data_IF_711991169684
#
_entry.id   IF_711991169684
#
_cell.length_a   1.000
_cell.length_b   1.000
_cell.length_c   1.000
_cell.angle_alpha   90.00
_cell.angle_beta   90.00
_cell.angle_gamma   90.00
#
_symmetry.space_group_name_H-M   'P 1'
#
loop_
_entity.id
_entity.type
_entity.pdbx_description
1 polymer ?
#
# COMPACT_ATOMS: atom_id res chain seq x y z
N UNK A 1 -69.16 18.16 -161.52
CA UNK A 1 -70.02 17.48 -162.45
C UNK A 1 -71.46 16.96 -162.14
N UNK A 2 -72.09 17.34 -163.42
CA UNK A 2 -73.29 16.95 -163.72
C UNK A 2 -74.54 18.31 -163.08
N UNK A 3 -74.97 19.00 -163.21
CA UNK A 3 -75.64 18.97 -165.05
C UNK A 3 -76.96 18.31 -164.82
N UNK A 4 -77.78 19.05 -164.31
CA UNK A 4 -79.39 18.64 -164.73
C UNK A 4 -80.14 20.03 -165.41
N UNK A 5 -80.69 20.06 -166.53
CA UNK A 5 -81.46 21.08 -167.51
C UNK A 5 -83.23 20.83 -166.85
N UNK A 6 -83.21 21.98 -166.90
CA UNK A 6 -84.83 22.40 -167.21
C UNK A 6 -84.85 23.73 -167.81
N UNK A 7 -85.59 24.31 -168.99
CA UNK A 7 -86.14 24.71 -169.55
C UNK A 7 -86.73 26.33 -168.56
N UNK A 8 -86.15 27.62 -168.71
CA UNK A 8 -86.75 28.59 -170.02
C UNK A 8 -88.35 29.22 -169.49
N UNK A 9 -88.04 30.86 -169.18
CA UNK A 9 -88.79 31.47 -169.44
C UNK A 9 -87.93 32.81 -169.39
N UNK A 10 -87.92 33.59 -170.46
CA UNK A 10 -87.11 34.59 -170.76
C UNK A 10 -88.07 35.60 -170.47
N UNK A 11 -87.76 36.44 -169.14
CA UNK A 11 -88.32 38.29 -169.33
C UNK A 11 -87.02 39.20 -169.26
N UNK A 12 -86.89 39.79 -170.42
CA UNK A 12 -85.91 41.08 -170.53
C UNK A 12 -86.65 42.07 -171.31
N UNK A 13 -86.06 43.22 -170.49
CA UNK A 13 -86.53 44.77 -170.33
C UNK A 13 -87.60 45.44 -169.45
N UNK A 14 -87.13 46.36 -169.06
CA UNK A 14 -86.82 48.15 -169.46
C UNK A 14 -85.99 48.93 -168.27
N UNK A 15 -85.30 49.71 -168.16
CA UNK A 15 -84.77 50.83 -168.90
C UNK A 15 -85.99 52.40 -168.03
N UNK A 16 -85.17 52.77 -167.73
CA UNK A 16 -86.00 54.22 -167.93
C UNK A 16 -84.68 55.35 -167.64
N UNK A 17 -83.55 55.82 -168.25
CA UNK A 17 -82.95 56.73 -168.19
C UNK A 17 -83.14 57.49 -169.93
N UNK A 18 -84.13 58.89 -170.07
CA UNK A 18 -83.99 59.17 -171.33
C UNK A 18 -83.92 58.91 -172.81
N UNK A 19 -85.09 58.49 -173.33
CA UNK A 19 -85.55 58.14 -174.77
C UNK A 19 -86.54 58.09 -175.38
N UNK A 20 -87.16 59.23 -175.87
CA UNK A 20 -88.71 59.29 -176.23
C UNK A 20 -88.17 58.08 -177.53
N UNK A 21 -89.10 56.94 -177.71
CA UNK A 21 -89.32 56.66 -178.44
C UNK A 21 -90.69 56.16 -178.91
N UNK A 22 -91.15 57.30 -179.77
CA UNK A 22 -92.60 57.22 -180.87
C UNK A 22 -92.62 55.86 -181.68
N UNK A 23 -93.76 54.72 -181.13
CA UNK A 23 -94.09 53.73 -181.93
C UNK A 23 -95.13 54.09 -182.98
N UNK A 24 -94.77 54.53 -183.63
CA UNK A 24 -95.85 54.85 -184.95
C UNK A 24 -96.53 53.24 -185.95
N UNK A 25 -97.29 52.70 -185.83
CA UNK A 25 -98.37 51.50 -186.61
C UNK A 25 -99.19 51.85 -187.24
N UNK A 26 -98.84 51.65 -188.37
CA UNK A 26 -100.00 52.12 -189.57
C UNK A 26 -100.84 51.11 -189.67
N UNK A 27 -101.90 51.00 -188.85
CA UNK A 27 -103.44 50.75 -189.47
C UNK A 27 -104.34 50.95 -190.16
N UNK A 28 -104.96 50.52 -191.46
CA UNK A 28 -105.94 51.05 -192.36
C UNK A 28 -106.84 51.31 -191.53
N UNK A 29 -107.27 52.66 -191.15
CA UNK A 29 -108.18 53.54 -191.12
C UNK A 29 -108.95 53.57 -189.35
N UNK A 30 -108.26 53.61 -188.63
CA UNK A 30 -108.73 54.22 -187.21
C UNK A 30 -107.65 54.42 -186.18
N UNK A 31 -107.73 55.15 -185.73
CA UNK A 31 -106.13 55.11 -184.53
C UNK A 31 -107.37 55.08 -183.16
N UNK A 32 -106.67 54.09 -182.13
CA UNK A 32 -106.84 54.17 -181.03
C UNK A 32 -105.37 53.69 -180.07
N UNK A 33 -105.51 54.17 -178.82
CA UNK A 33 -104.63 54.14 -177.88
C UNK A 33 -104.21 53.76 -177.10
N UNK A 34 -103.69 52.40 -176.34
CA UNK A 34 -103.51 51.50 -175.44
C UNK A 34 -102.47 51.99 -174.28
N UNK A 35 -103.72 52.00 -173.31
CA UNK A 35 -102.93 52.86 -172.26
C UNK A 35 -102.58 51.83 -171.17
N UNK A 36 -101.06 51.65 -170.97
CA UNK A 36 -100.66 50.78 -170.18
C UNK A 36 -99.93 51.28 -168.50
N UNK A 37 -100.78 52.19 -168.32
CA UNK A 37 -100.68 52.79 -166.74
C UNK A 37 -100.97 52.41 -165.56
N UNK A 38 -102.12 51.16 -165.65
CA UNK A 38 -101.59 50.24 -164.56
C UNK A 38 -100.71 48.97 -164.34
N UNK A 39 -99.91 49.15 -165.37
CA UNK A 39 -98.79 47.85 -165.44
C UNK A 39 -97.55 48.81 -164.62
N UNK A 40 -97.18 49.95 -164.96
CA UNK A 40 -96.16 50.94 -164.14
C UNK A 40 -96.59 51.15 -163.10
N UNK A 41 -98.08 51.38 -162.29
CA UNK A 41 -98.02 51.57 -161.11
C UNK A 41 -98.01 50.39 -160.30
N UNK A 42 -98.39 48.86 -161.26
CA UNK A 42 -97.99 47.72 -160.00
C UNK A 42 -96.86 47.62 -160.09
N UNK A 43 -95.78 48.11 -161.37
CA UNK A 43 -94.08 47.30 -161.30
C UNK A 43 -93.78 48.58 -160.21
N UNK A 44 -93.83 49.90 -159.78
CA UNK A 44 -93.76 51.09 -159.09
C UNK A 44 -93.90 50.20 -157.86
N UNK A 45 -95.30 49.79 -157.39
CA UNK A 45 -95.80 49.53 -156.26
C UNK A 45 -95.22 47.67 -155.53
N UNK A 46 -94.32 47.07 -156.71
CA UNK A 46 -93.55 45.63 -156.07
C UNK A 46 -92.46 46.51 -156.11
N UNK A 47 -91.56 47.83 -156.63
CA UNK A 47 -90.27 48.18 -156.45
C UNK A 47 -90.69 49.13 -155.43
N UNK A 48 -91.51 49.62 -154.79
CA UNK A 48 -92.13 50.34 -153.88
C UNK A 48 -91.90 49.32 -152.19
N UNK A 49 -92.10 48.18 -152.22
CA UNK A 49 -92.41 47.22 -151.01
C UNK A 49 -91.04 46.46 -151.80
N UNK A 50 -90.28 46.19 -152.53
CA UNK A 50 -88.91 45.71 -152.60
C UNK A 50 -88.11 46.94 -151.36
N UNK A 51 -88.02 48.03 -151.76
CA UNK A 51 -87.05 48.77 -151.45
C UNK A 51 -87.85 48.84 -150.06
N UNK A 52 -89.03 48.78 -149.09
CA UNK A 52 -88.99 48.73 -148.34
C UNK A 52 -88.71 47.39 -147.25
N UNK A 53 -88.90 46.43 -148.04
CA UNK A 53 -88.60 45.14 -147.54
C UNK A 53 -86.64 44.93 -147.42
N UNK A 54 -86.36 45.98 -148.21
CA UNK A 54 -85.10 45.90 -148.20
C UNK A 54 -84.59 46.52 -146.87
N UNK A 55 -85.10 47.50 -146.86
CA UNK A 55 -84.92 48.48 -145.66
C UNK A 55 -85.50 47.96 -144.57
N UNK A 56 -85.99 47.04 -144.26
CA UNK A 56 -86.68 46.32 -143.11
C UNK A 56 -85.26 45.28 -142.87
N UNK A 57 -84.81 44.13 -143.66
CA UNK A 57 -83.55 43.97 -143.89
C UNK A 57 -82.56 44.47 -143.00
N UNK A 58 -82.18 45.75 -143.49
CA UNK A 58 -81.48 46.52 -143.21
C UNK A 58 -81.03 46.69 -141.93
N UNK A 59 -82.62 47.33 -141.31
CA UNK A 59 -82.81 47.26 -140.00
C UNK A 59 -82.73 46.01 -139.15
N UNK A 60 -83.12 45.09 -139.49
CA UNK A 60 -83.12 43.63 -138.68
C UNK A 60 -81.31 43.09 -138.56
N UNK A 61 -80.53 43.59 -140.04
CA UNK A 61 -79.06 42.96 -140.06
C UNK A 61 -78.22 44.13 -138.87
N UNK A 62 -78.75 45.10 -138.86
CA UNK A 62 -77.74 46.33 -137.97
C UNK A 62 -78.08 45.82 -136.71
N UNK A 63 -80.03 45.41 -136.23
CA UNK A 63 -80.04 45.15 -135.08
C UNK A 63 -79.63 44.03 -134.58
N UNK A 64 -78.95 43.19 -134.94
CA UNK A 64 -78.20 41.53 -134.93
C UNK A 64 -76.96 42.07 -134.61
N UNK A 65 -76.03 42.98 -135.66
CA UNK A 65 -75.20 43.80 -135.51
C UNK A 65 -74.46 44.39 -134.15
N UNK A 66 -75.46 44.91 -133.70
CA UNK A 66 -75.86 45.57 -132.40
C UNK A 66 -75.46 44.67 -131.15
N UNK A 67 -76.88 43.98 -131.48
CA UNK A 67 -76.92 42.65 -130.56
C UNK A 67 -75.75 41.73 -129.79
N UNK A 68 -74.76 41.42 -131.65
CA UNK A 68 -73.71 40.74 -131.11
C UNK A 68 -72.30 41.54 -130.58
N UNK A 69 -72.45 42.92 -130.83
CA UNK A 69 -71.35 43.55 -130.22
C UNK A 69 -71.53 43.64 -128.72
N UNK A 70 -72.76 43.62 -128.18
CA UNK A 70 -73.44 43.70 -126.68
C UNK A 70 -73.01 42.91 -126.02
N UNK A 71 -73.21 41.70 -126.60
CA UNK A 71 -72.94 40.34 -126.70
C UNK A 71 -71.32 39.87 -126.14
N UNK A 72 -70.91 40.10 -127.27
CA UNK A 72 -69.04 40.59 -127.14
C UNK A 72 -68.81 41.31 -125.89
N UNK A 73 -69.43 42.62 -125.88
CA UNK A 73 -69.10 43.48 -124.65
C UNK A 73 -69.46 42.55 -123.21
N UNK A 74 -70.51 41.81 -123.34
CA UNK A 74 -70.66 41.21 -121.96
C UNK A 74 -69.45 40.13 -121.66
N UNK A 75 -69.21 39.57 -122.71
CA UNK A 75 -68.14 38.14 -122.85
C UNK A 75 -67.14 39.08 -122.39
N UNK A 76 -66.72 40.03 -123.15
CA UNK A 76 -64.90 40.30 -122.56
C UNK A 76 -65.26 41.16 -121.13
N UNK A 77 -66.27 41.27 -120.63
CA UNK A 77 -66.67 41.64 -119.23
C UNK A 77 -66.01 40.44 -118.26
N UNK A 78 -67.40 39.76 -118.73
CA UNK A 78 -67.34 38.82 -117.66
C UNK A 78 -65.83 37.23 -117.86
N UNK A 79 -65.27 37.51 -118.99
CA UNK A 79 -63.85 37.30 -119.31
C UNK A 79 -62.67 38.21 -118.48
N UNK A 80 -62.87 39.71 -117.75
CA UNK A 80 -62.21 40.30 -116.85
C UNK A 80 -62.38 39.83 -115.70
N UNK A 81 -63.54 39.45 -115.57
CA UNK A 81 -64.19 39.36 -113.97
C UNK A 81 -63.30 38.35 -113.26
N UNK A 82 -63.31 36.99 -114.00
CA UNK A 82 -62.79 35.79 -114.04
C UNK A 82 -61.67 35.97 -114.10
N UNK A 83 -60.88 36.83 -114.69
CA UNK A 83 -59.35 37.08 -114.65
C UNK A 83 -58.94 37.45 -113.35
N UNK A 84 -59.62 38.46 -112.83
CA UNK A 84 -59.77 39.41 -111.28
C UNK A 84 -60.22 38.31 -110.11
N UNK A 85 -60.92 37.39 -110.31
CA UNK A 85 -61.14 36.31 -109.14
C UNK A 85 -60.11 35.10 -109.30
N UNK A 86 -59.63 35.20 -109.93
CA UNK A 86 -58.30 33.91 -110.30
C UNK A 86 -57.06 34.60 -109.65
N UNK A 87 -57.13 35.81 -109.69
CA UNK A 87 -55.88 37.13 -109.09
C UNK A 87 -55.67 37.25 -107.99
N UNK A 88 -57.33 36.90 -107.29
CA UNK A 88 -57.57 36.93 -105.78
C UNK A 88 -57.50 35.85 -105.47
N UNK A 89 -57.98 34.39 -105.57
CA UNK A 89 -57.88 33.34 -105.15
C UNK A 89 -56.25 33.03 -105.18
N UNK A 90 -55.26 33.60 -106.20
CA UNK A 90 -53.65 33.27 -106.54
C UNK A 90 -53.41 34.00 -104.81
N UNK A 91 -53.62 35.32 -104.49
CA UNK A 91 -53.49 35.90 -103.72
C UNK A 91 -53.78 35.77 -102.19
N UNK A 92 -54.87 35.33 -102.44
CA UNK A 92 -55.10 34.14 -100.98
C UNK A 92 -54.30 32.82 -100.74
N UNK A 93 -53.96 32.58 -101.63
CA UNK A 93 -53.33 31.14 -102.14
C UNK A 93 -51.84 31.49 -101.30
N UNK A 94 -51.38 32.69 -101.35
CA UNK A 94 -50.06 33.07 -101.01
C UNK A 94 -50.02 33.49 -100.04
N UNK A 95 -50.93 34.05 -99.33
CA UNK A 95 -50.95 34.32 -97.89
C UNK A 95 -51.46 33.35 -96.72
N UNK A 96 -52.33 32.51 -97.04
CA UNK A 96 -52.52 31.23 -96.41
C UNK A 96 -50.88 30.06 -96.55
N UNK A 97 -50.24 30.08 -97.33
CA UNK A 97 -49.10 29.85 -97.58
C UNK A 97 -47.62 30.66 -96.76
N UNK A 98 -48.17 31.53 -96.34
CA UNK A 98 -46.98 32.68 -95.69
C UNK A 98 -47.39 32.51 -94.09
N UNK A 99 -48.27 32.36 -94.04
CA UNK A 99 -49.67 32.32 -92.54
C UNK A 99 -49.08 30.53 -91.71
N UNK A 100 -49.09 30.17 -92.66
CA UNK A 100 -48.37 28.75 -92.28
C UNK A 100 -47.06 28.06 -92.14
N UNK A 101 -46.06 29.34 -92.79
CA UNK A 101 -44.99 29.24 -92.98
C UNK A 101 -44.59 30.18 -91.95
N UNK A 102 -45.20 30.59 -91.32
CA UNK A 102 -45.25 31.76 -90.03
C UNK A 102 -46.09 31.23 -88.52
N UNK A 103 -46.44 29.80 -88.74
CA UNK A 103 -46.69 29.36 -87.68
C UNK A 103 -45.89 27.71 -87.32
N UNK A 104 -45.37 27.54 -88.78
CA UNK A 104 -44.43 26.05 -88.26
C UNK A 104 -43.06 27.05 -87.44
N UNK A 105 -42.64 28.45 -88.10
CA UNK A 105 -41.40 29.11 -87.49
C UNK A 105 -41.73 29.21 -86.37
N UNK A 106 -42.97 29.41 -85.60
CA UNK A 106 -43.90 29.60 -84.66
C UNK A 106 -43.50 28.54 -83.26
N UNK A 107 -43.63 27.16 -83.92
CA UNK A 107 -43.79 25.67 -83.33
C UNK A 107 -42.48 26.00 -83.15
N UNK A 108 -41.64 25.56 -84.07
CA UNK A 108 -40.03 25.64 -84.28
C UNK A 108 -39.19 26.31 -82.75
N UNK A 109 -39.85 27.47 -82.45
CA UNK A 109 -39.35 28.75 -81.21
C UNK A 109 -40.11 27.92 -80.65
N UNK A 110 -41.03 27.68 -79.98
CA UNK A 110 -41.65 27.17 -79.03
C UNK A 110 -41.13 25.75 -78.40
N UNK A 111 -40.54 24.87 -79.62
CA UNK A 111 -39.93 23.76 -79.33
C UNK A 111 -38.56 24.04 -79.01
N UNK A 112 -37.77 24.74 -79.26
CA UNK A 112 -36.38 25.31 -79.05
C UNK A 112 -36.43 25.75 -76.95
N UNK A 113 -37.54 26.60 -77.11
CA UNK A 113 -37.79 27.33 -75.83
C UNK A 113 -37.89 26.07 -74.89
N UNK A 114 -38.78 25.44 -75.47
CA UNK A 114 -39.40 23.78 -74.26
C UNK A 114 -37.84 23.26 -74.00
N UNK A 115 -37.60 23.04 -75.00
CA UNK A 115 -35.57 22.10 -74.93
C UNK A 115 -34.59 22.64 -74.22
N UNK A 116 -34.60 24.07 -74.27
CA UNK A 116 -34.08 25.24 -73.29
C UNK A 116 -34.52 24.81 -72.08
N UNK A 117 -35.50 24.94 -71.93
CA UNK A 117 -36.24 24.46 -70.19
C UNK A 117 -35.99 23.66 -69.67
N UNK A 118 -36.31 22.71 -70.61
CA UNK A 118 -35.88 21.24 -70.01
C UNK A 118 -34.15 21.15 -69.67
N UNK A 119 -34.06 21.60 -70.27
CA UNK A 119 -31.71 21.39 -70.12
C UNK A 119 -31.50 22.16 -68.67
N UNK A 120 -32.09 23.82 -68.71
CA UNK A 120 -31.61 24.64 -67.40
C UNK A 120 -32.54 23.68 -66.48
N UNK A 121 -33.39 22.98 -66.37
CA UNK A 121 -34.02 22.70 -65.27
C UNK A 121 -33.21 21.07 -64.80
N UNK A 122 -32.74 20.45 -65.68
CA UNK A 122 -32.06 19.31 -65.57
C UNK A 122 -30.46 19.52 -65.26
N UNK A 123 -29.92 21.23 -65.43
CA UNK A 123 -28.63 21.57 -64.82
C UNK A 123 -29.19 21.88 -63.37
N UNK A 124 -30.53 22.29 -63.24
CA UNK A 124 -30.82 23.26 -61.64
C UNK A 124 -30.87 21.29 -60.84
N UNK A 125 -31.25 20.53 -61.13
CA UNK A 125 -31.49 19.64 -60.62
C UNK A 125 -30.16 18.72 -60.02
N UNK A 126 -29.16 19.10 -61.20
CA UNK A 126 -27.91 18.51 -60.96
C UNK A 126 -27.21 18.88 -59.58
N UNK A 127 -27.00 20.30 -59.74
CA UNK A 127 -26.88 21.17 -58.94
C UNK A 127 -27.48 21.21 -57.66
N UNK A 128 -28.95 21.06 -56.98
CA UNK A 128 -28.82 20.79 -56.38
C UNK A 128 -28.38 19.48 -55.78
N UNK A 129 -28.35 18.32 -56.68
CA UNK A 129 -28.29 16.81 -55.94
C UNK A 129 -26.34 16.78 -55.61
N UNK A 130 -25.63 17.86 -56.57
CA UNK A 130 -24.25 17.81 -55.99
C UNK A 130 -24.15 19.01 -54.42
N UNK A 131 -24.91 19.60 -54.14
CA UNK A 131 -25.27 20.55 -52.94
C UNK A 131 -25.98 19.39 -51.85
N UNK A 132 -26.51 18.81 -51.88
CA UNK A 132 -27.05 17.96 -50.92
C UNK A 132 -25.80 16.75 -50.71
N UNK A 133 -25.11 16.24 -51.54
CA UNK A 133 -23.79 15.65 -51.79
C UNK A 133 -22.67 16.40 -50.53
N UNK A 134 -22.46 17.25 -51.24
CA UNK A 134 -21.55 18.47 -49.98
C UNK A 134 -21.79 18.61 -48.87
N UNK A 135 -23.48 18.95 -48.22
CA UNK A 135 -23.68 18.53 -46.84
C UNK A 135 -23.72 17.58 -46.53
N UNK A 136 -24.22 16.51 -47.14
CA UNK A 136 -23.69 14.92 -46.11
C UNK A 136 -21.96 14.62 -46.15
N UNK A 137 -21.82 14.73 -46.88
CA UNK A 137 -19.95 15.03 -46.62
C UNK A 137 -19.31 15.74 -46.00
N UNK A 138 -19.81 16.72 -45.38
CA UNK A 138 -19.06 17.94 -44.72
C UNK A 138 -19.96 17.16 -43.05
N UNK A 139 -20.65 16.66 -43.05
CA UNK A 139 -21.96 16.05 -41.86
C UNK A 139 -21.09 14.97 -41.59
N UNK A 140 -20.66 14.14 -42.33
CA UNK A 140 -19.62 12.62 -41.77
C UNK A 140 -18.41 13.08 -41.33
N UNK A 141 -17.86 13.88 -42.07
CA UNK A 141 -16.94 14.49 -41.61
C UNK A 141 -16.73 14.99 -40.39
N UNK A 142 -17.41 15.88 -40.34
CA UNK A 142 -17.95 16.56 -38.73
C UNK A 142 -17.59 15.24 -37.76
N UNK A 143 -18.95 14.06 -37.75
CA UNK A 143 -19.46 13.38 -37.00
C UNK A 143 -17.69 12.62 -36.93
N UNK A 144 -17.04 11.88 -38.03
CA UNK A 144 -15.55 11.74 -37.85
C UNK A 144 -14.52 12.40 -36.81
N UNK A 145 -14.58 14.12 -36.90
CA UNK A 145 -13.76 14.54 -36.55
C UNK A 145 -14.41 14.91 -34.77
N UNK A 146 -15.60 14.68 -34.58
CA UNK A 146 -16.32 14.61 -33.08
C UNK A 146 -15.48 13.10 -32.42
N UNK A 147 -15.61 12.20 -33.38
CA UNK A 147 -15.29 10.35 -32.62
C UNK A 147 -14.07 10.56 -32.26
N UNK A 148 -13.15 11.12 -33.38
CA UNK A 148 -11.67 10.85 -33.24
C UNK A 148 -11.10 12.23 -31.79
N UNK A 149 -11.62 12.94 -31.77
CA UNK A 149 -11.55 14.05 -30.46
C UNK A 149 -11.88 13.19 -29.26
N UNK A 150 -13.07 13.05 -29.31
CA UNK A 150 -13.45 11.95 -28.13
C UNK A 150 -12.62 10.85 -27.76
N UNK A 151 -12.69 9.49 -28.87
CA UNK A 151 -11.29 8.34 -28.68
C UNK A 151 -9.98 9.62 -27.74
N UNK A 152 -9.63 10.15 -28.64
CA UNK A 152 -8.08 10.78 -28.47
C UNK A 152 -8.19 11.51 -26.71
N UNK A 153 -9.30 12.07 -26.66
CA UNK A 153 -9.77 12.19 -24.67
C UNK A 153 -10.28 11.30 -24.08
N UNK A 154 -10.48 10.33 -24.37
CA UNK A 154 -10.93 8.54 -23.34
C UNK A 154 -9.95 8.34 -23.41
N UNK A 155 -8.50 7.98 -24.46
CA UNK A 155 -7.99 7.45 -24.07
C UNK A 155 -6.86 7.96 -23.37
N UNK A 156 -6.27 9.53 -23.32
CA UNK A 156 -5.97 10.41 -22.31
C UNK A 156 -6.14 10.50 -20.87
N UNK A 157 -7.78 10.00 -20.70
CA UNK A 157 -8.50 10.02 -19.34
C UNK A 157 -7.83 8.76 -18.97
N UNK A 158 -7.69 7.58 -19.61
CA UNK A 158 -7.47 6.57 -19.48
C UNK A 158 -5.84 6.26 -19.12
N UNK A 159 -5.21 6.66 -19.52
CA UNK A 159 -3.72 6.69 -19.39
C UNK A 159 -3.57 7.13 -18.05
N UNK A 160 -4.14 8.90 -18.38
CA UNK A 160 -3.35 9.52 -16.77
C UNK A 160 -4.68 8.83 -15.54
N UNK A 161 -5.48 7.88 -15.74
CA UNK A 161 -6.31 7.62 -14.49
C UNK A 161 -5.32 5.64 -13.73
N UNK A 162 -4.84 5.54 -15.04
CA UNK A 162 -3.72 4.28 -14.83
C UNK A 162 -2.42 4.76 -13.94
N UNK A 163 -1.93 5.76 -14.93
CA UNK A 163 -0.85 6.57 -14.23
C UNK A 163 -1.11 6.65 -12.52
N UNK A 164 -2.25 7.72 -12.28
CA UNK A 164 -2.42 8.17 -11.31
C UNK A 164 -2.46 6.89 -10.31
N UNK A 165 -3.68 5.88 -11.00
CA UNK A 165 -3.37 4.79 -9.62
C UNK A 165 -2.56 3.75 -9.34
N UNK A 166 -1.58 3.69 -10.27
CA UNK A 166 -0.53 3.64 -10.30
C UNK A 166 0.83 3.90 -8.98
N UNK A 167 0.98 5.59 -8.97
CA UNK A 167 1.06 6.17 -7.99
C UNK A 167 0.57 6.59 -7.02
N UNK A 168 -0.97 5.81 -6.77
CA UNK A 168 -1.15 6.00 -5.59
C UNK A 168 -0.96 4.76 -4.72
N UNK A 169 -0.96 3.46 -5.68
CA UNK A 169 -0.50 2.26 -4.92
C UNK A 169 0.80 2.22 -4.57
N UNK A 170 2.00 2.93 -4.97
CA UNK A 170 3.25 3.34 -4.80
C UNK A 170 3.44 3.80 -3.75
N UNK A 171 2.81 5.19 -3.49
CA UNK A 171 2.72 5.92 -2.68
C UNK A 171 2.18 4.80 -1.09
N UNK A 172 0.84 4.54 -1.34
CA UNK A 172 0.45 3.75 -0.28
C UNK A 172 0.99 2.48 0.36
N UNK A 173 1.81 2.06 -0.45
CA UNK A 173 3.08 0.39 -0.35
C UNK A 173 4.27 1.05 0.51
N UNK A 174 4.45 2.67 -0.09
CA UNK A 174 5.83 3.04 0.41
C UNK A 174 5.40 3.56 2.15
N UNK A 175 4.52 3.86 2.09
CA UNK A 175 3.63 4.57 3.47
C UNK A 175 3.62 2.95 3.86
N UNK A 176 3.00 2.37 4.22
CA UNK A 176 2.71 0.90 4.70
C UNK A 176 3.93 0.11 5.25
N UNK A 177 5.34 0.31 3.96
CA UNK A 177 6.39 -0.39 4.25
C UNK A 177 7.33 0.11 5.17
N UNK A 178 6.90 1.93 5.91
CA UNK A 178 7.97 2.56 6.34
C UNK A 178 7.59 2.80 7.47
N UNK A 179 6.14 2.38 7.53
CA UNK A 179 5.13 2.56 9.20
C UNK A 179 5.10 1.45 9.69
N UNK A 180 5.22 -0.35 9.12
CA UNK A 180 5.91 -1.39 9.20
C UNK A 180 7.37 -1.37 10.05
N UNK A 181 8.03 -0.91 9.37
CA UNK A 181 9.66 -1.08 9.66
C UNK A 181 9.98 0.30 10.98
N UNK A 182 9.24 1.24 10.96
CA UNK A 182 9.46 1.83 11.97
C UNK A 182 8.67 1.28 12.99
N UNK A 183 7.63 0.28 13.01
CA UNK A 183 7.37 0.00 14.29
C UNK A 183 8.09 -1.56 14.79
N UNK A 184 8.27 -2.40 13.95
CA UNK A 184 9.26 -3.59 13.95
C UNK A 184 10.55 -2.79 14.29
N UNK A 185 10.98 -2.05 14.47
CA UNK A 185 12.30 -0.53 15.05
C UNK A 185 12.15 -0.52 16.50
N UNK A 186 10.79 0.17 16.69
CA UNK A 186 10.61 0.21 18.22
C UNK A 186 10.18 -0.68 18.93
N UNK A 187 9.88 -1.63 18.16
CA UNK A 187 9.48 -3.55 18.95
C UNK A 187 10.65 -3.91 19.30
N UNK A 188 11.49 -4.13 18.20
CA UNK A 188 12.93 -4.75 18.53
C UNK A 188 13.59 -3.83 19.80
N UNK A 189 13.55 -2.16 19.93
CA UNK A 189 14.44 -1.81 20.51
C UNK A 189 13.86 -1.87 22.07
N UNK A 190 12.66 -1.65 22.38
CA UNK A 190 11.82 -2.28 23.46
C UNK A 190 11.96 -3.78 23.86
N UNK A 191 12.27 -4.75 23.31
CA UNK A 191 12.77 -6.02 23.33
C UNK A 191 13.90 -5.86 23.86
N UNK A 192 14.73 -5.01 23.19
CA UNK A 192 16.28 -5.21 24.18
C UNK A 192 16.04 -4.59 25.38
N UNK A 193 15.57 -3.47 25.64
CA UNK A 193 15.74 -2.66 26.72
C UNK A 193 15.26 -3.60 28.31
N UNK A 194 13.86 -4.04 27.56
CA UNK A 194 13.38 -5.13 28.46
C UNK A 194 14.26 -6.48 28.84
N UNK A 195 14.68 -6.93 28.12
CA UNK A 195 15.87 -8.11 28.06
C UNK A 195 17.22 -7.59 28.75
N UNK A 196 17.72 -6.25 28.98
CA UNK A 196 18.86 -5.93 29.62
C UNK A 196 18.02 -5.44 30.97
N UNK A 197 16.73 -4.96 31.52
CA UNK A 197 16.13 -4.71 32.43
C UNK A 197 16.24 -6.09 33.22
N UNK A 198 15.50 -7.26 31.99
CA UNK A 198 15.23 -8.55 33.05
C UNK A 198 16.71 -8.95 33.92
N UNK A 199 17.57 -8.80 32.91
CA UNK A 199 18.74 -9.79 33.43
C UNK A 199 19.67 -8.81 34.17
N UNK A 200 19.39 -7.62 34.47
CA UNK A 200 19.79 -6.60 35.63
C UNK A 200 19.10 -6.98 36.74
N UNK A 201 17.91 -6.92 36.93
CA UNK A 201 17.37 -7.35 37.96
C UNK A 201 17.30 -8.43 38.42
N UNK A 202 17.72 -9.88 37.49
CA UNK A 202 17.92 -11.11 38.15
C UNK A 202 19.24 -11.24 38.29
N UNK A 203 20.43 -10.61 37.51
CA UNK A 203 21.57 -10.61 38.49
C UNK A 203 21.52 -9.80 40.02
N UNK A 204 20.74 -8.73 40.15
CA UNK A 204 20.92 -7.68 41.70
C UNK A 204 20.25 -9.33 42.35
N UNK A 205 18.98 -9.94 42.35
CA UNK A 205 18.49 -10.62 43.43
C UNK A 205 19.30 -11.77 43.59
N UNK A 206 19.85 -12.00 42.27
CA UNK A 206 21.31 -13.14 42.80
C UNK A 206 22.72 -12.46 43.63
N UNK A 207 22.96 -11.29 42.85
CA UNK A 207 23.91 -10.98 43.97
C UNK A 207 23.30 -10.85 45.70
N UNK A 208 22.31 -10.00 45.68
CA UNK A 208 21.75 -9.89 47.12
C UNK A 208 20.98 -11.37 47.62
N UNK A 209 20.43 -12.21 47.06
CA UNK A 209 20.71 -13.44 47.91
C UNK A 209 22.43 -14.32 48.21
N UNK A 210 22.59 -14.78 47.63
CA UNK A 210 24.21 -14.69 47.75
C UNK A 210 25.23 -13.52 48.80
N UNK A 211 25.33 -12.71 49.20
CA UNK A 211 25.47 -11.65 50.31
C UNK A 211 24.57 -12.18 51.44
N UNK A 212 23.39 -12.30 51.33
CA UNK A 212 22.34 -12.79 52.75
C UNK A 212 23.36 -14.09 53.40
N UNK A 213 23.06 -15.23 52.14
CA UNK A 213 23.38 -16.27 52.25
C UNK A 213 24.76 -16.84 52.59
N UNK A 214 26.02 -15.71 52.76
CA UNK A 214 27.48 -15.38 52.59
C UNK A 214 27.59 -14.91 53.91
N UNK A 215 26.26 -14.06 54.48
CA UNK A 215 26.50 -13.01 56.11
C UNK A 215 25.68 -14.47 56.68
N UNK A 216 24.84 -15.16 56.67
CA UNK A 216 24.44 -16.30 57.43
C UNK A 216 25.28 -16.84 57.71
N UNK A 217 26.33 -17.77 56.48
CA UNK A 217 27.26 -18.62 56.80
C UNK A 217 28.38 -17.98 57.41
N UNK A 218 28.54 -16.98 57.61
CA UNK A 218 29.74 -16.03 58.15
C UNK A 218 29.32 -15.89 59.82
N UNK A 219 27.97 -15.75 59.90
CA UNK A 219 27.47 -15.91 61.42
C UNK A 219 27.85 -16.99 61.92
N UNK A 220 27.32 -18.07 60.97
CA UNK A 220 26.92 -19.46 61.66
C UNK A 220 28.52 -19.77 61.86
N UNK A 221 29.76 -19.74 61.20
CA UNK A 221 31.26 -19.88 62.04
C UNK A 221 31.84 -19.30 62.84
N UNK A 222 31.30 -17.57 63.36
CA UNK A 222 31.41 -17.30 63.35
C UNK A 222 30.99 -17.77 64.96
N UNK A 223 29.89 -17.81 65.44
CA UNK A 223 29.09 -18.56 66.79
C UNK A 223 29.40 -19.69 66.77
N UNK A 224 29.70 -20.50 65.76
CA UNK A 224 30.65 -21.91 66.26
C UNK A 224 31.85 -21.62 66.46
N UNK A 225 32.80 -20.71 66.20
CA UNK A 225 33.97 -20.46 66.88
C UNK A 225 34.33 -20.15 68.24
N UNK A 226 33.59 -18.82 68.42
CA UNK A 226 33.12 -18.38 69.61
C UNK A 226 33.05 -20.04 70.70
N UNK A 227 31.84 -20.86 70.44
CA UNK A 227 31.76 -21.63 71.30
C UNK A 227 32.69 -23.02 71.23
N UNK A 228 33.68 -23.27 70.24
CA UNK A 228 34.23 -23.37 70.09
C UNK A 228 35.51 -23.35 71.27
N UNK A 229 36.08 -21.84 71.22
CA UNK A 229 37.14 -21.07 71.71
C UNK A 229 36.65 -21.55 72.96
N UNK A 230 35.27 -20.84 73.92
CA UNK A 230 34.52 -21.04 75.06
C UNK A 230 34.96 -22.63 75.61
N UNK A 231 34.68 -23.67 74.47
CA UNK A 231 34.93 -24.77 75.18
C UNK A 231 36.12 -25.23 75.47
N UNK A 232 37.03 -24.81 74.70
CA UNK A 232 38.65 -24.69 74.88
C UNK A 232 38.68 -24.38 76.18
N UNK A 233 38.45 -23.21 76.98
CA UNK A 233 38.47 -22.83 77.55
C UNK A 233 38.02 -23.30 78.82
N UNK A 234 36.75 -23.51 78.97
CA UNK A 234 36.14 -24.54 79.85
C UNK A 234 36.96 -25.61 80.30
N UNK A 235 37.71 -26.55 79.46
CA UNK A 235 38.43 -27.87 79.28
C UNK A 235 39.84 -26.92 80.28
N UNK A 236 40.42 -26.03 80.15
CA UNK A 236 41.50 -25.42 80.36
C UNK A 236 40.94 -25.16 81.90
N UNK A 237 40.03 -24.30 82.27
CA UNK A 237 40.01 -24.42 83.55
C UNK A 237 39.63 -25.06 84.45
N UNK A 238 38.86 -26.46 83.52
CA UNK A 238 38.58 -27.44 84.50
C UNK A 238 40.00 -28.32 84.91
N UNK A 239 40.84 -28.78 83.92
CA UNK A 239 42.76 -29.02 83.83
C UNK A 239 42.84 -27.89 85.24
N UNK A 240 42.57 -26.59 85.18
CA UNK A 240 43.39 -25.81 86.05
C UNK A 240 43.45 -25.95 87.56
N UNK A 241 42.06 -26.07 87.33
CA UNK A 241 40.95 -26.24 88.65
C UNK A 241 41.44 -27.79 89.34
N UNK A 242 41.76 -28.74 88.74
CA UNK A 242 42.10 -30.03 89.12
C UNK A 242 43.46 -29.94 89.52
N UNK A 243 44.36 -29.28 88.68
CA UNK A 243 45.78 -29.50 89.04
C UNK A 243 45.81 -28.25 90.39
N UNK A 244 45.27 -27.36 90.75
CA UNK A 244 45.39 -26.63 91.73
C UNK A 244 44.88 -27.22 93.04
N UNK A 245 43.79 -28.40 92.76
CA UNK A 245 43.14 -29.12 93.80
C UNK A 245 44.26 -30.04 94.15
N UNK A 246 44.82 -30.72 93.81
CA UNK A 246 46.00 -31.71 93.37
C UNK A 246 47.16 -31.07 93.99
N UNK A 247 47.62 -29.79 93.60
CA UNK A 247 48.39 -29.75 94.33
C UNK A 247 48.13 -28.80 95.94
N UNK A 248 46.96 -28.48 96.08
CA UNK A 248 46.57 -28.13 97.10
C UNK A 248 46.60 -29.44 98.60
N UNK A 249 45.69 -30.72 98.21
CA UNK A 249 45.86 -31.80 98.22
C UNK A 249 47.42 -32.66 98.75
N UNK A 250 48.89 -32.23 97.85
CA UNK A 250 49.83 -32.67 98.42
C UNK A 250 50.66 -31.83 99.25
N UNK A 251 50.37 -30.49 98.45
CA UNK A 251 51.19 -29.23 100.07
C UNK A 251 50.81 -29.67 101.39
N UNK A 252 49.08 -29.92 101.50
CA UNK A 252 48.31 -30.16 103.09
C UNK A 252 48.75 -31.60 103.20
N UNK A 253 49.01 -32.76 102.25
CA UNK A 253 49.51 -33.79 103.00
C UNK A 253 50.85 -33.27 103.82
N UNK A 254 51.76 -33.25 102.59
CA UNK A 254 53.00 -32.77 102.78
C UNK A 254 53.58 -32.17 104.36
N UNK A 255 52.65 -30.61 104.13
CA UNK A 255 52.84 -30.36 105.85
C UNK A 255 52.11 -30.84 106.84
N UNK A 256 51.54 -31.54 107.19
CA UNK A 256 50.82 -32.60 107.84
C UNK A 256 51.92 -33.68 107.91
N UNK A 257 52.33 -34.14 106.84
CA UNK A 257 53.79 -35.06 107.24
C UNK A 257 55.06 -34.75 107.70
N UNK A 258 55.37 -33.03 107.09
CA UNK A 258 56.35 -32.29 107.82
C UNK A 258 56.24 -31.92 109.06
N UNK A 259 55.22 -31.67 109.99
CA UNK A 259 54.79 -31.30 111.23
C UNK A 259 54.27 -32.59 112.22
N UNK A 260 54.29 -33.95 111.40
CA UNK A 260 54.35 -34.86 112.16
C UNK A 260 56.08 -35.50 112.48
N UNK A 261 56.34 -35.29 111.32
CA UNK A 261 57.74 -35.28 111.54
C UNK A 261 58.86 -34.63 112.36
N UNK A 262 58.57 -33.37 112.14
CA UNK A 262 59.30 -32.37 113.29
C UNK A 262 58.59 -32.55 114.99
N UNK A 263 57.74 -33.55 114.82
CA UNK A 263 57.26 -33.31 116.64
C UNK A 263 58.06 -35.09 116.75
N UNK A 264 58.08 -35.59 116.16
CA UNK A 264 58.67 -37.09 116.00
C UNK A 264 60.05 -36.69 116.65
N UNK A 265 60.83 -35.47 115.50
CA UNK A 265 62.75 -35.47 115.53
C UNK A 265 62.24 -34.49 116.96
N UNK A 266 61.31 -33.88 117.43
CA UNK A 266 61.53 -32.97 118.18
C UNK A 266 61.50 -34.41 120.32
N UNK A 267 60.50 -35.17 119.45
CA UNK A 267 60.43 -36.31 120.57
C UNK A 267 61.75 -36.83 120.61
N UNK A 268 62.53 -37.51 119.49
CA UNK A 268 63.62 -37.81 119.96
C UNK A 268 65.03 -36.76 120.11
N UNK A 269 64.92 -35.89 119.78
CA UNK A 269 65.72 -35.04 120.54
C UNK A 269 65.57 -34.79 121.97
N UNK A 270 64.25 -34.89 122.60
CA UNK A 270 64.03 -35.01 124.14
C UNK A 270 64.21 -36.38 124.45
N UNK A 271 64.64 -37.04 123.98
CA UNK A 271 64.65 -39.21 124.61
C UNK A 271 66.38 -39.03 124.25
N UNK A 272 67.05 -38.25 123.71
CA UNK A 272 68.80 -38.29 123.70
C UNK A 272 69.03 -37.35 124.96
N UNK A 273 68.34 -35.97 125.02
CA UNK A 273 68.73 -35.75 125.79
C UNK A 273 68.25 -35.87 127.54
N UNK A 274 67.33 -37.01 127.63
CA UNK A 274 67.11 -37.54 129.06
C UNK A 274 68.10 -38.78 129.15
N UNK A 275 68.43 -39.29 127.96
CA UNK A 275 69.54 -40.44 128.14
C UNK A 275 70.73 -39.94 128.57
N UNK A 276 71.47 -38.85 127.89
CA UNK A 276 72.75 -38.45 128.22
C UNK A 276 72.50 -37.89 129.29
N UNK A 277 71.62 -37.00 129.88
CA UNK A 277 71.18 -36.78 131.52
C UNK A 277 71.21 -37.57 132.71
N UNK A 278 70.79 -38.96 132.17
CA UNK A 278 70.68 -40.59 133.36
C UNK A 278 72.05 -40.93 132.92
N UNK A 279 72.54 -41.06 131.93
CA UNK A 279 74.34 -41.60 131.66
C UNK A 279 74.79 -40.26 132.80
N UNK A 280 74.81 -39.61 132.69
CA UNK A 280 75.88 -38.66 133.43
C UNK A 280 75.52 -38.71 134.86
N UNK A 281 74.41 -38.43 135.31
CA UNK A 281 73.96 -38.59 136.40
C UNK A 281 74.54 -39.96 137.06
N UNK A 282 74.33 -41.34 136.18
CA UNK A 282 75.06 -42.77 136.78
C UNK A 282 76.48 -42.58 136.82
N UNK A 283 77.21 -42.36 136.02
CA UNK A 283 78.57 -41.65 135.82
C UNK A 283 79.17 -40.99 137.49
N UNK A 284 78.18 -40.51 137.40
CA UNK A 284 78.19 -39.31 139.01
C UNK A 284 78.00 -40.03 140.22
N UNK A 285 76.92 -41.00 139.91
CA UNK A 285 76.99 -42.01 141.04
C UNK A 285 78.15 -43.15 141.15
N UNK A 286 78.61 -43.61 140.43
CA UNK A 286 80.00 -44.07 140.73
C UNK A 286 81.22 -43.27 140.94
N UNK A 287 81.08 -42.30 140.65
CA UNK A 287 82.11 -40.99 140.97
C UNK A 287 81.76 -41.17 142.92
N UNK A 288 80.48 -40.58 143.05
CA UNK A 288 80.11 -40.64 144.90
C UNK A 288 80.63 -41.56 145.33
N UNK A 289 80.33 -42.81 144.88
CA UNK A 289 80.95 -44.59 145.62
C UNK A 289 82.22 -44.25 145.47
N UNK A 290 82.61 -44.06 144.36
CA UNK A 290 84.48 -44.39 144.59
C UNK A 290 85.50 -43.39 145.14
N UNK A 291 84.46 -41.71 145.81
CA UNK A 291 84.79 -41.34 146.41
C UNK A 291 84.99 -41.30 148.13
N UNK A 292 84.20 -42.16 148.70
CA UNK A 292 83.85 -43.20 149.92
C UNK A 292 85.20 -42.85 150.68
N UNK A 293 85.11 -42.71 151.76
CA UNK A 293 86.19 -42.37 152.57
C UNK A 293 85.95 -43.63 153.37
N UNK A 294 87.23 -44.25 154.08
CA UNK A 294 87.35 -45.50 154.82
C UNK A 294 88.30 -45.82 155.83
N UNK A 295 87.65 -45.89 157.39
CA UNK A 295 89.09 -45.43 157.92
C UNK A 295 89.98 -47.37 158.07
N UNK A 296 90.90 -47.11 158.29
CA UNK A 296 91.49 -48.86 158.35
C UNK A 296 91.48 -49.38 159.51
N UNK A 297 91.72 -48.62 160.61
CA UNK A 297 91.80 -49.28 162.30
C UNK A 297 90.55 -49.47 162.67
N UNK A 298 89.49 -49.53 162.12
CA UNK A 298 88.58 -49.93 162.77
C UNK A 298 87.90 -51.17 162.07
N UNK A 299 87.12 -51.95 163.09
CA UNK A 299 86.74 -53.14 162.02
C UNK A 299 85.67 -52.78 161.29
N UNK A 300 84.69 -51.96 161.64
CA UNK A 300 83.42 -51.42 161.00
C UNK A 300 83.97 -49.67 160.52
N UNK A 301 83.29 -49.55 159.26
CA UNK A 301 83.63 -47.91 158.94
C UNK A 301 82.84 -47.64 157.78
N UNK A 302 81.99 -46.88 157.68
CA UNK A 302 81.27 -45.75 157.46
C UNK A 302 81.46 -44.93 156.00
N UNK A 303 81.03 -44.55 155.20
CA UNK A 303 81.63 -42.87 154.63
C UNK A 303 80.28 -42.67 153.46
N UNK A 304 80.63 -41.43 153.38
CA UNK A 304 79.36 -40.59 152.17
C UNK A 304 80.33 -40.19 151.90
N UNK A 305 79.90 -40.16 150.39
CA UNK A 305 80.79 -39.48 149.11
C UNK A 305 79.64 -38.75 148.30
N UNK A 306 79.89 -38.09 147.47
CA UNK A 306 79.61 -36.89 146.80
C UNK A 306 80.05 -37.15 145.33
N UNK A 307 79.54 -37.30 144.01
CA UNK A 307 79.82 -37.25 143.15
C UNK A 307 79.13 -36.09 141.96
N UNK A 308 79.85 -36.15 141.16
CA UNK A 308 79.70 -34.99 140.04
C UNK A 308 80.49 -35.22 138.68
N UNK A 309 79.26 -35.40 137.64
CA UNK A 309 80.10 -35.27 135.96
C UNK A 309 78.85 -34.65 135.15
N UNK A 310 79.30 -33.20 134.80
CA UNK A 310 78.44 -32.75 133.94
C UNK A 310 77.39 -32.39 134.52
N UNK A 311 76.32 -32.47 134.07
CA UNK A 311 74.86 -32.04 134.60
C UNK A 311 74.29 -33.10 135.85
N UNK A 312 74.85 -34.34 135.85
CA UNK A 312 74.68 -35.25 137.06
C UNK A 312 75.48 -35.01 137.69
N UNK A 313 75.04 -35.35 139.09
CA UNK A 313 75.15 -35.16 140.39
C UNK A 313 74.41 -36.62 141.39
N UNK A 314 75.13 -37.11 142.34
CA UNK A 314 74.99 -38.01 142.98
C UNK A 314 75.65 -37.92 144.25
N UNK A 315 74.81 -38.96 145.30
CA UNK A 315 75.20 -39.48 146.57
C UNK A 315 75.63 -40.44 146.65
N UNK A 316 76.44 -40.83 147.42
CA UNK A 316 76.61 -42.64 147.83
C UNK A 316 77.13 -42.73 149.49
N UNK A 317 76.33 -43.88 149.92
CA UNK A 317 76.81 -44.27 151.27
C UNK A 317 77.45 -45.48 151.37
N UNK A 318 78.46 -46.02 151.76
CA UNK A 318 79.06 -47.25 151.56
C UNK A 318 79.14 -47.67 153.30
N UNK A 319 79.56 -48.77 153.62
CA UNK A 319 80.13 -49.99 154.49
C UNK A 319 81.36 -50.47 154.42
N UNK A 320 82.20 -50.47 155.06
CA UNK A 320 83.53 -51.12 154.74
C UNK A 320 83.69 -51.76 156.38
N UNK A 321 83.82 -53.66 156.03
CA UNK A 321 84.05 -54.38 157.01
C UNK A 321 85.50 -55.25 157.54
N UNK A 322 86.07 -54.96 158.38
CA UNK A 322 87.02 -55.89 157.79
C UNK A 322 86.92 -57.20 158.71
N UNK A 323 87.19 -58.38 158.08
CA UNK A 323 86.81 -59.39 158.39
C UNK A 323 88.28 -60.43 159.67
N UNK A 324 89.22 -59.59 159.31
CA UNK A 324 90.68 -60.15 159.72
C UNK A 324 91.69 -59.01 159.34
N UNK A 325 92.75 -59.16 159.73
CA UNK A 325 93.78 -57.69 160.01
C UNK A 325 94.22 -57.96 158.40
N UNK A 326 93.87 -58.63 157.34
CA UNK A 326 94.52 -58.48 156.42
C UNK A 326 93.30 -58.47 154.76
N UNK A 327 92.02 -58.44 155.35
CA UNK A 327 90.86 -58.86 154.80
C UNK A 327 89.92 -57.74 154.82
N UNK A 328 89.19 -57.15 153.86
CA UNK A 328 88.14 -56.12 154.07
C UNK A 328 86.95 -56.63 152.98
N UNK A 329 85.99 -55.91 153.82
CA UNK A 329 84.80 -56.29 152.48
C UNK A 329 83.90 -54.93 152.58
N UNK A 330 83.94 -54.51 151.58
CA UNK A 330 82.71 -53.10 150.97
C UNK A 330 81.68 -52.98 150.54
N UNK A 331 80.25 -52.59 150.95
CA UNK A 331 79.31 -51.94 150.51
C UNK A 331 78.78 -51.00 150.31
N UNK A 332 78.65 -50.69 149.01
CA UNK A 332 78.25 -49.13 148.54
C UNK A 332 77.12 -49.15 147.76
N UNK A 333 76.04 -47.92 147.54
CA UNK A 333 75.00 -47.48 147.50
C UNK A 333 75.04 -45.86 146.85
N UNK A 334 74.89 -45.78 145.53
CA UNK A 334 74.40 -44.61 145.45
C UNK A 334 73.29 -43.98 144.79
N UNK A 335 72.56 -42.94 145.47
CA UNK A 335 71.56 -42.46 144.51
C UNK A 335 71.75 -41.21 143.68
N UNK A 336 71.47 -41.27 142.10
CA UNK A 336 71.97 -39.94 141.60
C UNK A 336 70.57 -39.17 141.54
N UNK A 337 70.62 -37.86 140.77
CA UNK A 337 70.20 -36.40 140.19
C UNK A 337 68.83 -37.30 139.36
N UNK A 338 69.05 -38.02 138.60
CA UNK A 338 68.27 -39.09 138.09
C UNK A 338 67.67 -39.96 138.07
N UNK A 339 67.45 -40.01 139.55
CA UNK A 339 66.54 -41.49 139.80
C UNK A 339 67.03 -42.84 140.07
N UNK A 340 68.41 -42.84 139.36
CA UNK A 340 69.13 -44.09 139.18
C UNK A 340 69.36 -44.47 140.53
N UNK A 341 69.92 -46.05 140.61
CA UNK A 341 70.43 -46.27 141.86
C UNK A 341 71.33 -47.38 141.70
N UNK A 342 73.07 -47.13 141.88
CA UNK A 342 73.49 -48.13 141.45
C UNK A 342 74.54 -48.90 142.97
N UNK A 343 74.66 -49.80 143.04
CA UNK A 343 74.91 -50.61 143.98
C UNK A 343 75.95 -51.82 143.53
N UNK A 344 77.29 -51.24 144.87
CA UNK A 344 78.12 -52.17 144.53
C UNK A 344 78.75 -52.96 145.53
N UNK A 345 79.67 -54.13 145.61
CA UNK A 345 80.04 -54.91 146.18
C UNK A 345 81.45 -54.95 146.59
N UNK A 346 82.89 -54.97 146.76
CA UNK A 346 83.81 -55.08 146.40
C UNK A 346 84.62 -56.31 148.26
N UNK A 347 85.42 -56.93 147.42
CA UNK A 347 86.13 -57.36 148.99
C UNK A 347 87.83 -57.15 148.41
N UNK A 348 88.77 -57.07 149.52
CA UNK A 348 90.00 -57.05 149.68
C UNK A 348 90.67 -57.78 150.29
N UNK A 349 91.84 -58.44 149.78
CA UNK A 349 92.81 -59.05 150.69
C UNK A 349 94.24 -58.63 150.61
N UNK A 350 94.91 -58.10 151.67
CA UNK A 350 96.79 -58.20 151.52
C UNK A 350 97.51 -58.72 152.70
N UNK A 351 98.28 -58.98 152.07
CA UNK A 351 99.40 -59.98 152.89
C UNK A 351 100.40 -59.09 153.97
#
# INVERSE_FOLDING_TARGET
>A
MKVTKSIIAVLLCLSAGSAYADCEYYLTGNKETLNISDCVDGVKGIANSALSNSQNAQNVANGAASTAQNAQSVANTAASTAQNAQTAANKAQATANEANSAAQNAQNTANTAQNTANSANTVAQNAQSTANQAIQDAAEKAEAAEKNANNYTDNKITDAKNELNTNIDSAKNDAINSSNSYTDSKISDTKTELNTNINNAKNEAISTSNNYTDKKYQQGISYTNEKYEQSIQYAQNAADKAEQNANNYTDNRFSQLSNQSNQRFEQLNSKIERAEKRLNAGIAGVTAISSIPYVAENSFSYGIGVGNYQNGNAIAAGIQYKTSLNTNVRLNVSWDSSHNTVLGAGFAGGW
#
